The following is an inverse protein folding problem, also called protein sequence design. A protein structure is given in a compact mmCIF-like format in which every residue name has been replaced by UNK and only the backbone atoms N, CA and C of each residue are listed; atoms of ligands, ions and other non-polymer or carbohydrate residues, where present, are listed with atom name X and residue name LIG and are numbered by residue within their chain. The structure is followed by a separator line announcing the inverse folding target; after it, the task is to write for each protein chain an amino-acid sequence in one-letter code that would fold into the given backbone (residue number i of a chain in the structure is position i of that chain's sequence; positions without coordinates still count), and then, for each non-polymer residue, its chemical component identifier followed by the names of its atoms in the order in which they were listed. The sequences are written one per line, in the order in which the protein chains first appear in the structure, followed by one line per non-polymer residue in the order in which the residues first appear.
data_IF_845412088291
#
_entry.id   IF_845412088291
#
_cell.length_a   1.000
_cell.length_b   1.000
_cell.length_c   1.000
_cell.angle_alpha   90.00
_cell.angle_beta   90.00
_cell.angle_gamma   90.00
#
_symmetry.space_group_name_H-M   'P 1'
#
loop_
_entity.id
_entity.type
_entity.pdbx_description
1 polymer ?
#
# COMPACT_ATOMS: atom_id res chain seq x y z
N UNK A 1 -42.69 21.33 4.42
CA UNK A 1 -42.54 20.38 4.15
C UNK A 1 -41.31 20.57 3.44
N UNK A 2 -40.00 20.20 3.53
CA UNK A 2 -39.33 21.22 3.03
C UNK A 2 -38.42 19.91 2.10
N UNK A 3 -38.87 20.63 0.71
CA UNK A 3 -38.09 19.58 -0.61
C UNK A 3 -36.37 19.84 -0.24
N UNK A 4 -36.25 18.68 0.50
CA UNK A 4 -34.45 18.71 0.52
C UNK A 4 -34.26 18.07 -0.95
N UNK A 5 -33.87 18.37 -1.44
CA UNK A 5 -33.57 17.47 -3.03
C UNK A 5 -31.75 16.97 -3.15
N UNK A 6 -31.85 15.94 -2.85
CA UNK A 6 -30.76 14.60 -2.61
C UNK A 6 -30.23 14.67 -3.72
N UNK A 7 -29.05 14.93 -4.10
CA UNK A 7 -28.52 14.01 -5.44
C UNK A 7 -28.82 13.25 -5.82
N UNK A 8 -29.33 12.23 -6.86
CA UNK A 8 -29.05 11.22 -7.48
C UNK A 8 -27.79 11.15 -7.86
N UNK A 9 -27.50 9.92 -6.95
CA UNK A 9 -26.18 9.03 -7.20
C UNK A 9 -26.20 8.33 -8.34
N UNK A 10 -25.93 8.09 -9.85
CA UNK A 10 -25.77 6.92 -10.35
C UNK A 10 -24.74 6.07 -9.69
N UNK A 11 -25.10 4.56 -9.43
CA UNK A 11 -23.88 3.49 -8.75
C UNK A 11 -23.97 2.35 -10.08
N UNK A 12 -23.63 2.68 -11.04
CA UNK A 12 -23.29 1.33 -11.99
C UNK A 12 -22.10 0.60 -11.61
N UNK A 13 -22.54 -0.58 -11.23
CA UNK A 13 -21.22 -1.80 -10.70
C UNK A 13 -19.30 -1.30 -9.87
N UNK A 14 -19.36 -0.10 -9.98
CA UNK A 14 -18.41 0.32 -9.40
C UNK A 14 -18.54 0.57 -7.50
N UNK A 15 -17.20 0.19 -7.08
CA UNK A 15 -17.04 0.17 -5.41
C UNK A 15 -17.32 1.87 -5.06
N UNK A 16 -18.21 1.59 -4.07
CA UNK A 16 -18.73 3.48 -3.44
C UNK A 16 -17.57 4.03 -3.19
N UNK A 17 -17.36 5.12 -3.45
CA UNK A 17 -16.16 6.05 -3.24
C UNK A 17 -16.47 6.84 -1.43
N UNK A 18 -15.58 7.10 -0.94
CA UNK A 18 -15.91 7.44 0.50
C UNK A 18 -16.42 8.79 0.55
N UNK A 19 -16.71 9.26 -0.08
CA UNK A 19 -18.16 10.19 -0.27
C UNK A 19 -19.06 10.26 -0.62
N UNK A 20 -19.44 9.60 -0.99
CA UNK A 20 -20.74 8.41 -1.31
C UNK A 20 -20.99 7.64 0.22
N UNK A 21 -20.09 6.86 0.69
CA UNK A 21 -20.03 6.13 1.48
C UNK A 21 -20.90 7.06 2.77
N UNK A 22 -19.98 8.58 3.05
CA UNK A 22 -20.03 9.60 3.82
C UNK A 22 -21.46 9.99 3.88
N UNK A 23 -22.07 10.22 2.74
CA UNK A 23 -23.22 10.70 2.54
C UNK A 23 -24.67 9.90 3.05
N UNK A 24 -24.26 8.54 2.50
CA UNK A 24 -25.39 7.33 3.22
C UNK A 24 -25.20 7.37 4.99
N UNK A 25 -24.10 7.47 4.90
CA UNK A 25 -23.83 7.47 7.04
C UNK A 25 -24.21 9.00 7.34
N UNK A 26 -24.73 9.82 6.44
CA UNK A 26 -25.13 11.43 7.11
C UNK A 26 -26.57 11.17 6.90
N UNK A 27 -26.79 10.41 5.55
CA UNK A 27 -28.74 10.51 5.43
C UNK A 27 -28.95 9.41 6.47
N UNK A 28 -28.85 8.34 6.98
CA UNK A 28 -28.68 7.35 8.09
C UNK A 28 -28.55 8.01 9.45
N UNK A 29 -27.89 9.01 9.57
CA UNK A 29 -27.83 9.49 10.96
C UNK A 29 -28.85 10.72 11.04
N UNK A 30 -29.64 11.60 9.97
CA UNK A 30 -30.56 12.68 9.97
C UNK A 30 -31.51 11.66 10.76
N UNK A 31 -32.07 10.33 10.52
CA UNK A 31 -33.01 9.52 10.66
C UNK A 31 -33.19 8.62 11.77
N UNK A 32 -31.76 9.32 12.25
CA UNK A 32 -31.70 7.77 13.72
C UNK A 32 -32.16 8.75 15.00
N UNK A 33 -32.83 7.88 15.82
CA UNK A 33 -33.32 8.25 16.99
C UNK A 33 -32.23 7.70 18.06
N UNK A 34 -31.81 7.84 19.16
CA UNK A 34 -31.02 7.77 20.41
C UNK A 34 -30.03 6.17 19.61
N UNK A 35 -29.75 6.70 18.45
CA UNK A 35 -28.31 5.20 17.82
C UNK A 35 -28.76 4.07 17.45
N UNK A 36 -30.18 4.06 17.36
CA UNK A 36 -30.87 3.12 16.58
C UNK A 36 -31.93 3.66 15.07
N UNK A 37 -31.05 2.78 14.31
CA UNK A 37 -32.73 2.76 12.88
C UNK A 37 -33.87 2.93 12.63
N UNK A 38 -34.26 3.38 12.39
CA UNK A 38 -35.84 3.51 12.11
C UNK A 38 -36.05 2.10 11.53
N UNK A 39 -37.34 1.34 11.69
CA UNK A 39 -37.25 -0.04 10.75
C UNK A 39 -37.94 0.55 8.97
N UNK A 40 -37.58 0.26 8.23
CA UNK A 40 -37.48 0.04 7.13
C UNK A 40 -36.33 1.34 6.45
N UNK A 41 -36.19 1.75 6.95
CA UNK A 41 -34.81 3.42 6.85
C UNK A 41 -33.92 2.81 6.26
N UNK A 42 -33.15 1.73 5.89
CA UNK A 42 -32.37 1.13 5.83
C UNK A 42 -32.73 1.01 4.03
N UNK A 43 -33.87 0.30 4.39
CA UNK A 43 -34.47 -0.14 2.08
C UNK A 43 -34.82 0.90 1.63
N UNK A 44 -35.33 2.33 2.45
CA UNK A 44 -35.32 3.46 1.85
C UNK A 44 -34.19 4.09 1.11
N UNK A 45 -33.02 4.41 2.13
CA UNK A 45 -31.63 5.00 2.14
C UNK A 45 -30.84 3.59 0.76
N UNK A 46 -31.25 2.59 0.89
CA UNK A 46 -30.61 1.24 -0.22
C UNK A 46 -31.21 1.83 -1.16
N UNK A 47 -32.55 1.88 -1.25
CA UNK A 47 -33.43 2.38 -2.81
C UNK A 47 -32.71 3.75 -3.41
N UNK A 48 -32.76 4.54 -2.75
CA UNK A 48 -32.41 6.16 -2.86
C UNK A 48 -31.19 6.03 -3.98
N UNK A 49 -29.60 5.01 -2.95
CA UNK A 49 -28.26 5.44 -3.41
C UNK A 49 -28.10 4.02 -4.34
N UNK A 50 -29.39 3.34 -4.67
CA UNK A 50 -29.61 2.06 -5.59
C UNK A 50 -28.40 1.23 -5.35
N UNK A 51 -27.95 0.69 -3.91
CA UNK A 51 -27.34 0.14 -3.50
C UNK A 51 -28.05 -1.36 -2.88
N UNK A 52 -26.98 -2.55 -2.59
CA UNK A 52 -27.58 -3.56 -1.65
C UNK A 52 -27.82 -3.27 -0.41
N UNK A 53 -29.01 -3.18 0.74
CA UNK A 53 -29.53 -3.05 1.91
C UNK A 53 -28.29 -3.09 3.19
N UNK A 54 -27.71 -5.03 2.44
CA UNK A 54 -26.41 -5.29 3.14
C UNK A 54 -25.30 -3.99 3.07
N UNK A 55 -25.18 -2.87 2.21
CA UNK A 55 -24.30 -2.38 1.97
C UNK A 55 -24.03 -1.10 3.08
N UNK A 56 -25.62 -0.64 3.15
CA UNK A 56 -25.63 0.49 4.04
C UNK A 56 -25.67 0.05 5.74
N UNK A 57 -26.12 -1.44 5.59
CA UNK A 57 -26.21 -1.73 7.26
C UNK A 57 -24.58 -2.17 7.30
N UNK A 58 -23.89 -2.53 6.66
CA UNK A 58 -22.51 -3.12 7.01
C UNK A 58 -21.59 -0.86 7.09
N UNK A 59 -22.13 -0.04 6.53
CA UNK A 59 -21.96 0.89 6.61
C UNK A 59 -22.41 1.73 7.85
N UNK A 60 -23.58 1.48 8.17
CA UNK A 60 -23.59 1.33 9.48
C UNK A 60 -23.16 1.00 11.26
N UNK A 61 -22.69 -0.19 11.02
CA UNK A 61 -22.48 -1.27 11.95
C UNK A 61 -20.62 -0.63 11.92
N UNK A 62 -20.17 -0.41 11.00
CA UNK A 62 -19.04 -0.02 11.04
C UNK A 62 -19.06 1.12 11.88
N UNK A 63 -19.53 2.44 11.70
CA UNK A 63 -18.99 3.72 12.41
C UNK A 63 -19.50 3.30 13.98
N UNK A 64 -20.44 2.68 13.87
CA UNK A 64 -20.97 1.97 15.16
C UNK A 64 -19.54 1.46 15.72
N UNK A 65 -18.92 0.94 15.70
CA UNK A 65 -17.86 -0.47 15.75
C UNK A 65 -17.12 0.75 15.98
N UNK A 66 -16.51 1.86 15.79
CA UNK A 66 -15.51 2.95 15.44
C UNK A 66 -16.00 3.51 16.95
N UNK A 67 -17.07 4.03 16.88
CA UNK A 67 -17.40 4.80 18.09
C UNK A 67 -17.23 4.00 19.28
N UNK A 68 -17.41 2.63 19.49
CA UNK A 68 -17.10 1.78 20.61
C UNK A 68 -16.18 1.46 21.52
N UNK A 69 -15.20 1.54 19.56
CA UNK A 69 -13.84 1.21 19.74
C UNK A 69 -12.89 2.75 20.29
N UNK A 70 -13.76 3.43 21.16
CA UNK A 70 -12.78 5.03 21.26
C UNK A 70 -12.31 5.93 20.33
N UNK A 71 -12.46 5.51 18.63
CA UNK A 71 -12.24 6.01 17.81
C UNK A 71 -13.13 6.86 16.80
N UNK A 72 -12.43 8.19 16.11
CA UNK A 72 -13.36 8.80 15.40
C UNK A 72 -14.12 8.18 14.24
N UNK A 73 -15.26 8.08 14.06
CA UNK A 73 -16.30 7.26 12.93
C UNK A 73 -15.39 8.00 11.70
N UNK A 74 -15.29 6.21 11.41
CA UNK A 74 -14.13 5.19 10.53
C UNK A 74 -15.35 5.01 9.26
N UNK A 75 -15.59 5.74 7.93
CA UNK A 75 -16.56 4.90 7.49
C UNK A 75 -15.96 4.58 5.86
N UNK A 76 -14.89 4.68 5.68
CA UNK A 76 -13.54 4.48 4.78
C UNK A 76 -13.50 3.39 4.02
N UNK A 77 -13.50 3.12 3.02
CA UNK A 77 -13.17 2.10 2.06
C UNK A 77 -11.32 1.24 2.84
N UNK A 78 -11.86 -0.02 3.31
CA UNK A 78 -10.77 -0.68 3.68
C UNK A 78 -9.75 -1.39 2.14
N UNK A 79 -10.22 -1.53 1.21
CA UNK A 79 -9.41 -2.18 0.19
C UNK A 79 -8.66 -1.06 -0.39
N UNK A 80 -8.11 -0.05 0.08
CA UNK A 80 -7.14 0.80 -0.78
C UNK A 80 -5.68 0.43 -0.25
N UNK A 81 -6.19 -0.04 1.42
CA UNK A 81 -4.72 0.12 1.66
C UNK A 81 -4.30 -1.75 1.83
N UNK A 82 -5.42 -2.53 1.31
CA UNK A 82 -5.31 -3.75 1.55
C UNK A 82 -4.92 -4.53 0.01
N UNK A 83 -4.52 -3.82 -0.58
CA UNK A 83 -5.06 -4.27 -2.46
C UNK A 83 -3.14 -4.74 -2.82
N UNK A 84 -3.00 -5.50 -4.10
CA UNK A 84 -1.85 -6.20 -4.22
C UNK A 84 -1.58 -7.83 -3.72
N UNK A 85 -0.05 -7.63 -3.64
CA UNK A 85 0.76 -9.15 -3.07
C UNK A 85 1.15 -7.90 -2.08
N UNK A 86 1.68 -8.49 -1.09
CA UNK A 86 2.26 -7.91 -0.48
C UNK A 86 4.15 -7.70 -0.65
N UNK A 87 4.83 -7.30 -0.03
CA UNK A 87 6.18 -7.35 -0.44
C UNK A 87 7.33 -8.52 0.16
N UNK A 88 7.67 -9.37 -0.62
CA UNK A 88 8.66 -10.43 -0.05
C UNK A 88 9.74 -9.33 1.09
N UNK A 89 10.03 -9.87 2.29
CA UNK A 89 11.12 -9.14 3.02
C UNK A 89 12.30 -10.14 2.72
N UNK A 90 13.48 -9.14 2.26
CA UNK A 90 14.80 -9.65 2.11
C UNK A 90 15.48 -8.58 2.86
N UNK A 91 16.13 -9.51 4.01
CA UNK A 91 17.59 -8.98 4.27
C UNK A 91 18.48 -8.75 3.56
N UNK A 92 18.54 -7.42 3.18
CA UNK A 92 19.88 -6.84 2.42
C UNK A 92 21.59 -6.61 2.98
N UNK A 93 21.19 -7.15 4.65
CA UNK A 93 22.47 -7.01 5.12
C UNK A 93 23.26 -7.75 4.71
N UNK A 94 22.93 -9.15 4.26
CA UNK A 94 23.54 -10.50 3.66
C UNK A 94 24.16 -10.06 2.59
N UNK A 95 24.26 -9.02 1.77
CA UNK A 95 24.90 -8.30 0.53
C UNK A 95 26.39 -8.52 1.18
N UNK A 96 26.35 -7.94 2.37
CA UNK A 96 28.17 -7.32 2.98
C UNK A 96 28.97 -8.37 3.14
N UNK A 97 28.35 -9.61 3.62
CA UNK A 97 28.47 -11.11 3.98
C UNK A 97 28.85 -11.89 2.38
N UNK A 98 28.71 -11.48 1.12
CA UNK A 98 28.92 -11.49 -0.14
C UNK A 98 30.13 -11.20 -1.11
N UNK A 99 31.82 -11.81 -1.20
CA UNK A 99 32.38 -11.43 -1.77
C UNK A 99 31.88 -10.82 -2.50
N UNK A 100 33.09 -9.24 -3.05
CA UNK A 100 32.47 -8.44 -3.28
C UNK A 100 32.71 -8.63 -4.94
N UNK A 101 33.50 -10.06 -5.73
CA UNK A 101 33.08 -10.14 -7.05
C UNK A 101 31.88 -10.74 -7.48
N UNK A 102 31.44 -10.86 -6.29
CA UNK A 102 29.53 -11.84 -6.86
C UNK A 102 28.71 -10.59 -6.15
N UNK A 103 28.95 -9.55 -5.96
CA UNK A 103 28.53 -8.13 -6.02
C UNK A 103 27.70 -7.82 -7.17
N UNK A 104 28.41 -7.67 -7.75
CA UNK A 104 28.78 -6.82 -9.66
C UNK A 104 27.74 -7.56 -10.22
N UNK A 105 27.72 -8.40 -10.76
CA UNK A 105 26.23 -9.38 -11.43
C UNK A 105 25.05 -9.62 -10.30
N UNK A 106 23.98 -9.51 -10.83
CA UNK A 106 22.13 -9.40 -10.44
C UNK A 106 22.33 -10.91 -10.44
N UNK A 107 23.08 -11.97 -11.79
CA UNK A 107 22.86 -13.42 -11.55
C UNK A 107 23.59 -13.96 -10.60
N UNK A 108 24.87 -13.17 -10.45
CA UNK A 108 25.33 -13.94 -9.51
C UNK A 108 25.25 -13.87 -7.92
N UNK A 109 24.50 -12.50 -8.00
CA UNK A 109 24.37 -12.06 -6.14
C UNK A 109 22.31 -12.97 -5.95
N UNK A 110 22.26 -13.22 -6.96
CA UNK A 110 20.88 -13.97 -7.16
C UNK A 110 20.86 -15.02 -6.58
N UNK A 111 22.16 -16.06 -7.08
CA UNK A 111 22.71 -17.49 -6.63
C UNK A 111 23.15 -17.39 -5.82
N UNK A 112 23.73 -16.28 -5.07
CA UNK A 112 24.32 -16.02 -3.33
C UNK A 112 23.29 -16.09 -2.57
N UNK A 113 22.48 -14.88 -2.70
CA UNK A 113 21.50 -14.60 -1.97
C UNK A 113 20.12 -15.70 -1.95
N UNK A 114 19.99 -16.69 -2.79
CA UNK A 114 19.00 -17.11 -2.71
C UNK A 114 17.40 -16.62 -3.32
N UNK A 115 18.08 -15.38 -3.84
CA UNK A 115 16.64 -14.63 -4.23
C UNK A 115 16.57 -14.86 -5.71
N UNK A 116 15.08 -14.44 -6.70
CA UNK A 116 15.12 -14.73 -8.02
C UNK A 116 15.46 -13.25 -8.74
N UNK A 117 16.49 -13.47 -9.09
CA UNK A 117 17.37 -12.09 -10.41
C UNK A 117 16.27 -11.25 -10.29
N UNK A 118 14.79 -11.82 -10.90
CA UNK A 118 14.32 -10.49 -10.99
C UNK A 118 13.76 -9.39 -10.42
N UNK A 119 13.62 -10.30 -8.72
CA UNK A 119 13.17 -9.67 -7.63
C UNK A 119 14.62 -8.58 -7.54
N UNK A 120 15.32 -8.84 -7.20
CA UNK A 120 16.98 -8.11 -7.04
C UNK A 120 16.66 -7.32 -8.07
N UNK A 121 16.70 -7.49 -9.51
CA UNK A 121 16.24 -6.05 -10.40
C UNK A 121 15.67 -5.15 -10.21
N UNK A 122 14.28 -5.43 -9.75
CA UNK A 122 13.19 -4.59 -8.65
C UNK A 122 13.95 -3.81 -8.07
N UNK A 123 14.31 -4.54 -6.88
CA UNK A 123 14.93 -3.64 -5.71
C UNK A 123 16.20 -2.44 -5.92
N UNK A 124 16.93 -3.31 -7.25
CA UNK A 124 18.04 -1.98 -7.79
C UNK A 124 16.78 -0.89 -8.15
N UNK A 125 16.01 -0.87 -9.10
CA UNK A 125 15.08 0.17 -10.09
C UNK A 125 14.41 0.63 -8.72
N UNK A 126 14.21 0.42 -7.58
CA UNK A 126 13.61 0.89 -6.15
C UNK A 126 14.67 1.56 -5.51
N UNK A 127 16.08 1.46 -5.81
CA UNK A 127 16.46 2.07 -5.02
C UNK A 127 17.27 1.76 -3.73
N UNK A 128 16.83 0.64 -3.41
CA UNK A 128 16.98 -0.04 -2.25
C UNK A 128 18.49 -0.81 -2.42
N UNK A 129 18.77 -1.40 -3.16
CA UNK A 129 19.93 -1.74 -3.80
C UNK A 129 20.83 -1.19 -4.38
N UNK A 130 22.17 -0.52 -3.92
CA UNK A 130 22.79 0.56 -5.23
C UNK A 130 24.22 0.03 -5.13
N UNK A 131 24.43 0.21 -6.36
CA UNK A 131 25.83 0.22 -6.92
C UNK A 131 26.72 1.52 -6.59
N UNK A 132 27.33 0.97 -5.60
CA UNK A 132 28.65 1.57 -5.92
C UNK A 132 30.05 1.94 -6.06
N UNK A 133 30.57 2.37 -6.41
CA UNK A 133 31.63 2.47 -7.83
C UNK A 133 33.07 3.18 -6.42
N UNK A 134 33.72 2.70 -6.28
CA UNK A 134 35.12 3.81 -5.57
C UNK A 134 36.07 3.92 -6.36
N UNK A 135 36.35 5.07 -7.33
CA UNK A 135 37.78 5.30 -8.09
C UNK A 135 38.23 5.05 -6.97
N UNK A 136 39.11 4.22 -6.43
CA UNK A 136 40.33 3.94 -6.25
C UNK A 136 41.09 5.03 -7.00
N UNK A 137 41.79 5.81 -6.73
CA UNK A 137 43.17 6.56 -7.22
C UNK A 137 44.41 5.98 -6.55
N UNK A 138 44.72 4.92 -6.17
CA UNK A 138 46.31 4.66 -6.08
C UNK A 138 46.81 5.99 -6.33
N UNK A 139 47.71 6.45 -5.45
CA UNK A 139 48.89 7.56 -6.37
C UNK A 139 50.31 6.12 -6.62
N UNK A 140 50.90 5.99 -7.64
CA UNK A 140 52.14 4.72 -7.98
C UNK A 140 53.27 5.91 -6.81
N UNK A 141 53.43 5.06 -5.71
CA UNK A 141 54.40 4.95 -4.91
C UNK A 141 55.72 4.56 -5.57
N UNK A 142 56.94 4.96 -5.61
CA UNK A 142 58.28 4.43 -6.15
C UNK A 142 58.31 2.72 -5.75
N UNK A 143 58.07 2.28 -4.66
CA UNK A 143 58.11 1.11 -4.42
C UNK A 143 57.15 0.24 -5.40
N UNK A 144 55.76 0.46 -5.93
CA UNK A 144 55.09 -0.35 -6.34
C UNK A 144 55.50 -0.36 -8.22
N UNK A 145 56.25 0.82 -8.40
CA UNK A 145 56.86 0.89 -10.28
C UNK A 145 58.04 -0.04 -10.27
N UNK A 146 58.78 -0.13 -9.08
CA UNK A 146 59.82 -1.77 -9.02
C UNK A 146 59.28 -3.10 -9.50
N UNK A 147 58.17 -3.64 -9.20
CA UNK A 147 57.30 -4.47 -9.26
C UNK A 147 57.24 -5.03 -10.84
N UNK A 148 57.24 -3.88 -11.95
CA UNK A 148 56.67 -4.08 -13.59
C UNK A 148 58.38 -3.79 -14.01
N UNK A 149 59.57 -3.96 -13.28
CA UNK A 149 61.05 -3.67 -14.18
C UNK A 149 61.29 -5.26 -13.82
N UNK A 150 61.16 -6.06 -13.18
CA UNK A 150 61.60 -7.45 -12.53
C UNK A 150 60.53 -8.73 -13.26
N UNK A 151 60.05 -8.79 -14.42
CA UNK A 151 59.03 -9.14 -14.97
C UNK A 151 59.65 -9.28 -16.46
N UNK A 152 60.27 -8.48 -17.10
CA UNK A 152 61.07 -8.65 -18.29
C UNK A 152 62.02 -9.38 -18.32
#
# INVERSE_FOLDING_TARGET
MDNHSFQNYEISRKKLTNQQRQAIFEALLQYSYGGQLERGLTKVIATQFKISMRTVQRIWERAKSTIINGGSVDISRRFPKRAGRKRVEIDFSTIMEIPLRCRTNIRSLSTKMKVAKSTLHRRIKEGVIKAHSNALKPHLTDDNKLVYQVMD
#
